data_IF_183521927474
#
_entry.id   IF_183521927474
#
_cell.length_a   1.000
_cell.length_b   1.000
_cell.length_c   1.000
_cell.angle_alpha   90.00
_cell.angle_beta   90.00
_cell.angle_gamma   90.00
#
_symmetry.space_group_name_H-M   'P 1'
#
loop_
_entity.id
_entity.type
_entity.pdbx_description
1 polymer ?
#
# COMPACT_ATOMS: atom_id res chain seq x y z
N UNK A 1 7.35 7.09 34.63
CA UNK A 1 8.17 7.55 33.74
C UNK A 1 6.62 7.76 32.80
N UNK A 2 6.62 8.66 32.32
CA UNK A 2 5.19 9.40 31.70
C UNK A 2 6.01 9.70 29.78
N UNK A 3 5.13 8.87 29.12
CA UNK A 3 6.41 8.56 28.29
C UNK A 3 4.95 9.94 27.27
N UNK A 4 5.69 11.14 27.52
CA UNK A 4 4.84 11.92 26.91
C UNK A 4 4.67 11.87 25.47
N UNK A 5 3.87 11.47 24.58
CA UNK A 5 3.70 11.43 22.94
C UNK A 5 4.13 13.05 22.63
N UNK A 6 5.35 12.55 21.90
CA UNK A 6 5.23 13.90 20.80
C UNK A 6 4.55 14.46 20.69
N UNK A 7 5.03 15.46 21.04
CA UNK A 7 3.57 17.27 20.19
C UNK A 7 3.92 17.07 18.87
N UNK A 8 3.02 17.44 18.43
CA UNK A 8 3.46 17.60 17.03
C UNK A 8 4.03 19.02 16.32
N UNK A 9 5.35 18.39 16.52
CA UNK A 9 6.57 19.76 15.68
C UNK A 9 7.01 19.62 14.79
N UNK A 10 6.19 21.47 14.28
CA UNK A 10 6.40 21.37 13.05
C UNK A 10 7.34 21.58 12.16
N UNK A 11 8.53 20.97 12.30
CA UNK A 11 9.91 21.07 11.82
C UNK A 11 11.00 19.61 12.64
N UNK A 12 10.93 18.17 11.98
CA UNK A 12 11.67 17.81 11.10
C UNK A 12 10.81 16.15 10.80
N UNK A 13 11.04 16.12 9.37
CA UNK A 13 10.70 15.04 8.43
C UNK A 13 8.83 15.39 8.31
N UNK A 14 8.29 16.13 7.24
CA UNK A 14 7.44 15.99 6.48
C UNK A 14 6.54 14.16 6.66
N UNK A 15 5.50 14.78 7.32
CA UNK A 15 4.78 13.36 7.30
C UNK A 15 4.28 13.10 6.05
N UNK A 16 4.15 11.20 6.26
CA UNK A 16 4.43 11.28 5.00
C UNK A 16 2.97 11.78 3.46
N UNK A 17 3.17 12.26 2.72
CA UNK A 17 2.35 12.76 1.65
C UNK A 17 1.51 11.60 1.32
N UNK A 18 0.75 10.69 2.53
CA UNK A 18 -0.18 9.85 1.91
C UNK A 18 -1.68 10.81 1.75
N UNK A 19 -2.57 10.07 0.92
CA UNK A 19 -3.32 10.45 0.60
C UNK A 19 -4.77 10.51 1.92
N UNK A 20 -4.05 9.69 2.57
CA UNK A 20 -5.27 9.14 3.39
C UNK A 20 -5.16 9.42 5.03
N UNK A 21 -3.70 10.14 5.38
CA UNK A 21 -3.38 10.91 6.32
C UNK A 21 -4.47 11.88 6.44
N UNK A 22 -4.74 13.23 5.87
CA UNK A 22 -6.03 13.64 6.42
C UNK A 22 -7.14 13.46 7.32
N UNK A 23 -7.77 12.10 6.49
CA UNK A 23 -8.49 11.63 6.98
C UNK A 23 -8.30 10.94 8.99
N UNK A 24 -6.92 10.53 8.86
CA UNK A 24 -7.15 9.78 9.90
C UNK A 24 -6.89 11.09 11.15
N UNK A 25 -6.70 12.12 10.85
CA UNK A 25 -6.17 13.10 11.86
C UNK A 25 -6.66 13.44 12.89
N UNK A 26 -8.11 13.11 13.24
CA UNK A 26 -8.46 13.11 14.91
C UNK A 26 -8.16 11.95 15.29
N UNK A 27 -7.90 10.83 14.60
CA UNK A 27 -7.66 9.39 15.49
C UNK A 27 -6.00 9.25 15.53
N UNK A 28 -5.48 9.91 15.33
CA UNK A 28 -3.69 10.19 15.35
C UNK A 28 -3.39 9.79 16.79
N UNK A 29 -3.57 10.70 17.66
CA UNK A 29 -3.74 10.32 19.33
C UNK A 29 -3.78 9.10 19.71
N UNK A 30 -4.92 8.46 19.61
CA UNK A 30 -5.25 7.08 19.70
C UNK A 30 -4.55 5.97 19.22
N UNK A 31 -4.49 5.71 17.78
CA UNK A 31 -3.34 5.14 17.14
C UNK A 31 -2.17 5.16 17.52
N UNK A 32 -1.23 6.43 17.85
CA UNK A 32 -0.31 5.67 18.41
C UNK A 32 0.13 5.06 19.56
N UNK A 33 -0.77 4.82 20.18
CA UNK A 33 -0.79 3.98 21.27
C UNK A 33 -0.67 2.61 21.18
N UNK A 34 -1.46 2.25 19.74
CA UNK A 34 -1.46 0.39 19.70
C UNK A 34 -0.29 0.05 19.46
N UNK A 35 0.04 -1.00 19.26
CA UNK A 35 1.33 -1.79 19.10
C UNK A 35 1.64 -1.33 17.78
N UNK A 36 3.01 -1.52 17.05
CA UNK A 36 3.30 -1.36 16.21
C UNK A 36 2.87 -2.56 15.18
N UNK A 37 3.24 -3.49 15.85
CA UNK A 37 2.63 -5.10 14.86
C UNK A 37 1.29 -5.02 14.49
N UNK A 38 0.14 -4.58 14.99
CA UNK A 38 -0.99 -4.55 15.61
C UNK A 38 -1.56 -4.39 14.09
N UNK A 39 -1.15 -3.01 13.91
CA UNK A 39 -2.10 -2.22 12.56
C UNK A 39 -1.30 -3.02 11.76
N UNK A 40 -0.17 -3.17 10.91
CA UNK A 40 -0.05 -4.04 10.00
C UNK A 40 -0.77 -5.99 9.54
N UNK A 41 -0.87 -6.32 10.83
CA UNK A 41 -2.08 -7.37 10.87
C UNK A 41 -3.12 -7.42 10.68
N UNK A 42 -3.86 -6.22 11.26
CA UNK A 42 -5.10 -6.19 11.02
C UNK A 42 -5.32 -5.78 9.74
N UNK A 43 -4.46 -4.83 8.84
CA UNK A 43 -4.76 -4.79 7.27
C UNK A 43 -4.67 -5.79 6.33
N UNK A 44 -3.66 -6.46 6.85
CA UNK A 44 -3.59 -8.44 6.22
C UNK A 44 -4.91 -8.55 6.38
N UNK A 45 -5.35 -8.94 8.13
CA UNK A 45 -6.76 -9.86 7.83
C UNK A 45 -7.49 -9.63 6.90
N UNK A 46 -8.01 -7.91 6.98
CA UNK A 46 -8.87 -7.35 5.93
C UNK A 46 -8.80 -7.43 4.82
N UNK A 47 -7.41 -7.57 4.02
CA UNK A 47 -7.13 -8.18 2.85
C UNK A 47 -7.37 -9.40 2.32
N UNK A 48 -7.45 -10.08 3.48
CA UNK A 48 -8.10 -11.68 3.45
C UNK A 48 -9.05 -11.64 3.64
N UNK A 49 -9.46 -11.06 4.06
CA UNK A 49 -11.31 -10.59 4.12
C UNK A 49 -11.95 -10.18 2.79
N UNK A 50 -11.23 -9.51 2.19
CA UNK A 50 -11.41 -9.02 0.67
C UNK A 50 -11.19 -10.20 0.21
N UNK A 51 -10.46 -10.28 -0.40
CA UNK A 51 -10.42 -11.70 -1.21
C UNK A 51 -11.29 -12.72 -1.04
N UNK A 52 -11.46 -13.12 0.29
CA UNK A 52 -12.69 -14.32 0.58
C UNK A 52 -14.09 -13.52 0.02
N UNK A 53 -14.23 -12.41 0.35
CA UNK A 53 -16.05 -11.62 -0.12
C UNK A 53 -15.61 -11.41 -1.55
N UNK A 54 -14.59 -11.34 -2.46
CA UNK A 54 -14.78 -11.07 -3.72
C UNK A 54 -14.83 -12.46 -4.45
N UNK A 55 -14.18 -13.23 -3.93
CA UNK A 55 -14.13 -14.76 -4.24
C UNK A 55 -15.65 -15.43 -4.38
N UNK A 56 -16.80 -14.89 -3.46
CA UNK A 56 -17.39 -15.53 -2.99
C UNK A 56 -18.79 -14.40 -4.01
N UNK A 57 -18.44 -13.21 -4.34
CA UNK A 57 -18.92 -12.52 -5.24
C UNK A 57 -19.49 -11.16 -4.70
N UNK A 58 -19.35 -11.06 -3.44
CA UNK A 58 -19.97 -9.56 -2.29
C UNK A 58 -18.82 -8.97 -2.78
N UNK A 59 -18.66 -7.77 -4.36
CA UNK A 59 -17.70 -7.32 -4.32
C UNK A 59 -18.02 -5.84 -3.56
N UNK A 60 -19.23 -5.28 -3.03
CA UNK A 60 -19.33 -4.28 -2.63
C UNK A 60 -18.34 -4.52 -0.61
N UNK A 61 -19.13 -5.46 -0.09
CA UNK A 61 -17.86 -5.94 1.13
C UNK A 61 -16.66 -6.39 0.50
N UNK A 62 -16.03 -6.53 -0.40
CA UNK A 62 -14.62 -7.12 -0.81
C UNK A 62 -13.97 -5.54 -0.95
N UNK A 63 -15.17 -4.68 -2.18
CA UNK A 63 -14.25 -3.25 -1.66
C UNK A 63 -14.41 -2.66 -0.57
N UNK A 64 -15.19 -2.78 0.17
CA UNK A 64 -15.16 -1.99 1.31
C UNK A 64 -13.97 -2.45 2.24
N UNK A 65 -13.82 -3.77 2.37
CA UNK A 65 -12.85 -4.20 3.12
C UNK A 65 -11.06 -3.97 2.79
N UNK A 66 -11.12 -3.70 1.53
CA UNK A 66 -9.75 -3.19 0.97
C UNK A 66 -10.03 -1.38 1.11
N UNK A 67 -11.00 -0.86 1.33
CA UNK A 67 -10.70 0.63 1.68
C UNK A 67 -10.19 0.35 3.08
N UNK A 68 -11.16 -0.50 4.26
CA UNK A 68 -10.08 -1.08 5.48
C UNK A 68 -9.04 -1.06 5.60
N UNK A 69 -8.74 -1.95 4.85
CA UNK A 69 -7.23 -2.62 4.67
C UNK A 69 -6.36 -0.82 4.14
N UNK A 70 -6.74 -0.33 3.42
CA UNK A 70 -5.64 0.80 2.89
C UNK A 70 -6.17 1.75 4.44
N UNK A 71 -7.34 2.20 4.68
CA UNK A 71 -7.19 2.95 6.62
C UNK A 71 -5.94 2.36 7.21
N UNK A 72 -5.89 0.98 7.64
CA UNK A 72 -5.29 0.62 8.72
C UNK A 72 -3.54 0.52 8.32
N UNK A 73 -3.54 0.41 7.43
CA UNK A 73 -2.19 0.68 6.31
C UNK A 73 -1.48 2.25 6.66
N UNK A 74 -1.99 3.03 6.47
CA UNK A 74 -2.37 4.50 6.42
C UNK A 74 -2.02 4.72 7.99
N UNK A 75 -2.64 3.89 9.06
CA UNK A 75 -2.52 4.22 10.53
C UNK A 75 -1.32 3.60 10.74
N UNK A 76 -0.64 2.53 10.32
CA UNK A 76 0.35 2.01 11.06
C UNK A 76 1.46 2.35 10.57
N UNK A 77 1.18 3.38 9.57
CA UNK A 77 2.47 4.95 9.32
C UNK A 77 2.86 5.63 10.29
N UNK A 78 1.47 6.12 10.90
CA UNK A 78 1.60 7.09 11.65
C UNK A 78 2.53 6.92 12.75
N UNK A 79 3.57 7.83 13.34
CA UNK A 79 4.41 7.86 14.27
C UNK A 79 3.99 7.73 15.33
N UNK A 80 4.50 6.38 15.92
CA UNK A 80 3.86 5.91 17.35
C UNK A 80 4.69 6.15 18.85
N UNK A 81 4.00 5.92 19.75
CA UNK A 81 4.72 6.91 20.97
C UNK A 81 5.75 6.11 21.16
N UNK A 82 6.63 6.61 21.77
CA UNK A 82 8.49 5.94 22.38
C UNK A 82 7.85 4.13 22.35
N UNK A 83 8.18 3.52 21.76
CA UNK A 83 9.00 3.11 21.48
C UNK A 83 10.54 2.23 21.48
N UNK A 84 11.29 0.96 22.22
CA UNK A 84 12.53 0.80 21.86
C UNK A 84 12.86 0.52 19.93
N UNK A 85 13.97 1.57 19.63
CA UNK A 85 14.71 1.53 18.27
C UNK A 85 14.36 0.12 17.90
N UNK A 86 14.69 -0.83 18.63
CA UNK A 86 15.13 -2.32 18.00
C UNK A 86 13.76 -3.16 17.43
N UNK A 87 12.58 -2.76 18.38
CA UNK A 87 11.24 -3.23 17.79
C UNK A 87 10.26 -2.71 16.51
N UNK A 88 10.91 -1.25 16.51
CA UNK A 88 10.10 -0.34 15.54
C UNK A 88 11.48 -0.91 14.20
N UNK A 89 12.49 -1.18 14.00
CA UNK A 89 13.17 -1.81 13.22
C UNK A 89 12.11 -3.31 12.84
N UNK A 90 11.59 -4.22 14.04
CA UNK A 90 11.45 -5.46 13.56
C UNK A 90 9.72 -5.12 12.68
N UNK A 91 9.03 -4.25 13.59
CA UNK A 91 7.77 -3.97 12.89
C UNK A 91 7.46 -3.39 11.44
N UNK A 92 8.57 -2.47 11.11
CA UNK A 92 8.53 -2.28 9.86
C UNK A 92 9.14 -3.56 9.03
N UNK A 93 9.92 -4.22 9.16
CA UNK A 93 10.40 -5.45 8.13
C UNK A 93 8.79 -5.75 8.25
N UNK A 94 8.75 -6.59 9.22
CA UNK A 94 6.83 -6.97 8.99
C UNK A 94 6.17 -6.30 8.47
N UNK A 95 6.04 -5.09 8.86
CA UNK A 95 4.97 -4.70 7.81
C UNK A 95 5.70 -4.28 6.33
N UNK A 96 6.75 -4.15 5.96
CA UNK A 96 6.92 -4.47 4.78
C UNK A 96 6.41 -5.86 3.74
N UNK A 97 6.71 -6.89 4.75
CA UNK A 97 6.60 -7.79 3.87
C UNK A 97 4.57 -8.29 4.74
N UNK A 98 4.12 -8.56 5.64
CA UNK A 98 2.82 -8.19 5.45
C UNK A 98 1.85 -7.44 4.40
N UNK A 99 2.58 -6.45 3.81
CA UNK A 99 2.27 -5.10 2.81
C UNK A 99 1.97 -6.26 1.42
N UNK A 100 2.93 -7.02 1.13
CA UNK A 100 2.99 -8.02 -0.15
C UNK A 100 2.14 -9.21 -0.12
N UNK A 101 1.84 -9.52 1.40
CA UNK A 101 0.75 -10.30 1.03
C UNK A 101 -0.83 -9.81 0.92
N UNK A 102 -0.72 -8.53 1.50
CA UNK A 102 -1.80 -7.76 2.03
C UNK A 102 -2.02 -7.56 0.10
N UNK A 103 -1.27 -7.24 -0.83
CA UNK A 103 -1.10 -6.43 -2.12
C UNK A 103 -1.78 -7.96 -3.09
N UNK A 104 -1.33 -8.97 -2.85
CA UNK A 104 -1.81 -10.39 -3.14
C UNK A 104 -3.17 -10.92 -2.88
N UNK A 105 -3.51 -10.60 -1.95
CA UNK A 105 -5.02 -10.64 -1.05
C UNK A 105 -5.60 -10.08 -2.27
N UNK A 106 -5.60 -8.36 -2.30
CA UNK A 106 -6.17 -7.96 -2.74
C UNK A 106 -6.53 -7.39 -4.20
N UNK A 107 -4.97 -8.11 -5.16
CA UNK A 107 -5.03 -8.47 -6.67
C UNK A 107 -5.60 -9.73 -7.19
N UNK A 108 -5.41 -10.85 -6.07
CA UNK A 108 -6.04 -12.06 -6.55
C UNK A 108 -7.42 -12.28 -6.16
N UNK A 109 -8.14 -11.43 -5.66
CA UNK A 109 -9.61 -11.04 -5.04
C UNK A 109 -10.20 -10.58 -6.25
N UNK A 110 -9.39 -9.42 -7.20
CA UNK A 110 -10.12 -8.18 -8.17
C UNK A 110 -9.75 -9.58 -9.37
N UNK A 111 -9.36 -10.46 -9.29
CA UNK A 111 -8.56 -11.13 -10.65
C UNK A 111 -9.60 -12.16 -10.87
N UNK A 112 -10.21 -12.69 -8.88
CA UNK A 112 -11.02 -13.84 -8.98
C UNK A 112 -12.77 -13.12 -9.08
N UNK A 113 -12.95 -11.73 -8.81
CA UNK A 113 -14.21 -11.21 -9.17
C UNK A 113 -14.32 -11.14 -10.65
N UNK A 114 -13.57 -11.01 -11.15
CA UNK A 114 -13.52 -10.21 -12.86
C UNK A 114 -13.64 -11.51 -13.25
N UNK A 115 -12.76 -12.78 -13.00
CA UNK A 115 -12.73 -14.00 -14.20
C UNK A 115 -14.42 -14.63 -13.82
N UNK A 116 -15.39 -14.63 -12.16
CA UNK A 116 -16.12 -15.19 -12.21
C UNK A 116 -17.70 -14.13 -12.64
N UNK A 117 -17.28 -12.77 -12.78
CA UNK A 117 -18.94 -11.75 -13.06
C UNK A 117 -18.56 -10.77 -13.89
N UNK A 118 -17.19 -10.33 -14.54
CA UNK A 118 -17.19 -9.74 -15.71
C UNK A 118 -16.67 -10.67 -16.95
N UNK A 119 -17.44 -10.08 -18.25
CA UNK A 119 -17.61 -10.72 -19.29
C UNK A 119 -16.11 -10.08 -19.96
N UNK A 120 -15.08 -9.95 -19.58
CA UNK A 120 -13.89 -9.59 -19.80
C UNK A 120 -12.30 -10.18 -19.98
N UNK A 121 -11.44 -10.32 -21.30
CA UNK A 121 -10.69 -10.66 -21.32
C UNK A 121 -9.59 -11.02 -20.16
N UNK A 122 -9.27 -12.28 -20.63
CA UNK A 122 -7.89 -12.42 -19.72
C UNK A 122 -7.19 -12.25 -18.09
N UNK A 123 -8.54 -11.99 -17.40
CA UNK A 123 -8.74 -11.42 -15.95
C UNK A 123 -7.27 -11.76 -15.25
N UNK A 124 -7.27 -13.21 -15.12
CA UNK A 124 -5.91 -13.65 -14.14
C UNK A 124 -4.07 -13.02 -15.21
N UNK A 125 -4.33 -13.13 -16.08
CA UNK A 125 -3.54 -12.89 -16.95
C UNK A 125 -3.45 -11.39 -16.31
N UNK A 126 -4.35 -10.11 -16.82
CA UNK A 126 -4.25 -8.86 -16.12
C UNK A 126 -3.72 -8.95 -14.62
N UNK A 127 -4.65 -9.48 -13.59
CA UNK A 127 -4.08 -9.83 -12.37
C UNK A 127 -2.55 -9.91 -12.26
N UNK A 128 -1.81 -10.86 -12.70
CA UNK A 128 -0.53 -11.45 -12.75
C UNK A 128 0.28 -10.31 -13.00
N UNK A 129 -0.30 -9.18 -14.43
CA UNK A 129 0.68 -8.43 -14.69
C UNK A 129 0.36 -7.14 -13.25
N UNK A 130 -0.51 -6.84 -13.22
CA UNK A 130 -0.80 -5.75 -11.90
C UNK A 130 0.36 -6.53 -10.61
N UNK A 131 0.06 -7.46 -10.51
CA UNK A 131 0.99 -8.29 -9.20
C UNK A 131 2.37 -8.33 -9.43
N UNK A 132 3.34 -8.31 -10.19
CA UNK A 132 4.46 -8.41 -11.17
C UNK A 132 5.20 -7.09 -11.17
N UNK A 133 4.21 -5.80 -11.21
CA UNK A 133 4.37 -4.14 -11.59
C UNK A 133 4.29 -3.90 -10.03
N UNK A 134 3.28 -4.26 -9.16
CA UNK A 134 3.69 -4.18 -7.53
C UNK A 134 5.26 -4.66 -6.60
N UNK A 135 5.23 -5.82 -7.37
CA UNK A 135 6.85 -6.16 -6.84
C UNK A 135 7.64 -5.62 -7.23
N UNK A 136 7.53 -5.25 -8.75
CA UNK A 136 8.45 -4.80 -9.47
C UNK A 136 9.08 -3.05 -8.59
N UNK A 137 8.17 -2.72 -8.18
CA UNK A 137 7.94 -1.11 -7.95
C UNK A 137 8.38 -1.25 -6.50
N UNK A 138 8.09 -2.06 -5.42
CA UNK A 138 8.54 -2.64 -4.01
C UNK A 138 10.02 -2.79 -4.13
N UNK A 139 10.09 -3.72 -5.00
CA UNK A 139 11.77 -4.09 -5.22
C UNK A 139 12.96 -3.08 -5.68
N UNK A 140 12.31 -2.05 -6.65
CA UNK A 140 12.90 -0.91 -7.23
C UNK A 140 13.00 -0.01 -5.86
N UNK A 141 12.55 0.31 -5.49
CA UNK A 141 12.20 1.48 -4.00
C UNK A 141 12.82 0.90 -2.84
N UNK A 142 12.80 -0.18 -2.64
CA UNK A 142 14.12 -1.17 -1.84
C UNK A 142 15.51 -0.94 -2.18
N UNK A 143 16.01 -1.72 -3.30
CA UNK A 143 17.17 -0.97 -3.88
C UNK A 143 17.53 0.14 -4.18
N UNK A 144 16.83 1.23 -5.03
CA UNK A 144 17.24 2.63 -4.80
C UNK A 144 17.69 3.15 -3.69
N UNK A 145 16.50 2.89 -2.03
CA UNK A 145 16.49 3.17 -1.05
C UNK A 145 18.25 2.80 -0.27
N UNK A 146 18.18 1.41 -0.58
CA UNK A 146 19.84 1.08 -0.02
C UNK A 146 20.70 1.29 -0.87
N UNK A 147 20.91 1.87 -2.31
CA UNK A 147 22.00 2.37 -3.15
C UNK A 147 21.71 4.13 -3.24
N UNK A 148 21.06 4.23 -3.00
CA UNK A 148 21.18 5.85 -3.10
C UNK A 148 20.28 6.93 -2.39
N UNK A 149 19.99 5.64 -0.92
CA UNK A 149 19.45 6.71 -0.04
C UNK A 149 17.94 7.05 -0.30
N UNK A 150 17.19 7.06 1.08
CA UNK A 150 15.81 7.44 0.69
C UNK A 150 14.99 7.94 0.02
N UNK A 151 15.62 9.63 0.57
CA UNK A 151 15.48 10.92 -0.62
C UNK A 151 15.01 10.58 -2.21
N UNK A 152 16.11 9.65 -2.48
CA UNK A 152 16.55 9.56 -4.08
C UNK A 152 15.18 8.06 -4.33
N UNK A 153 14.87 7.36 -3.53
CA UNK A 153 13.81 6.32 -3.88
C UNK A 153 12.17 7.13 -3.51
N UNK A 154 11.89 8.04 -2.59
CA UNK A 154 10.73 8.96 -2.57
C UNK A 154 10.62 9.89 -3.38
N UNK A 155 11.40 9.93 -4.44
CA UNK A 155 11.17 11.42 -5.26
C UNK A 155 10.58 10.39 -6.72
N UNK A 156 11.25 9.13 -7.00
CA UNK A 156 11.64 8.89 -8.23
C UNK A 156 10.13 7.68 -8.36
N UNK A 157 10.09 6.62 -6.75
CA UNK A 157 8.92 5.63 -7.12
C UNK A 157 7.52 6.16 -6.55
N UNK A 158 7.76 7.42 -5.70
CA UNK A 158 6.43 8.13 -4.99
C UNK A 158 4.94 8.34 -6.18
N UNK A 159 5.18 8.60 -7.63
CA UNK A 159 4.16 8.33 -8.40
C UNK A 159 3.04 7.63 -8.25
N UNK A 160 3.01 6.58 -7.74
CA UNK A 160 2.19 5.20 -7.68
C UNK A 160 2.23 4.76 -6.32
N UNK A 161 2.27 5.82 -4.80
CA UNK A 161 1.76 5.19 -3.56
C UNK A 161 0.66 4.31 -3.45
N UNK A 162 1.03 3.88 -2.73
CA UNK A 162 0.48 2.29 -1.71
C UNK A 162 -0.98 2.74 -1.84
N UNK A 163 -1.37 3.67 -0.88
CA UNK A 163 -2.61 4.48 -0.88
C UNK A 163 -3.48 4.51 -2.12
N UNK A 164 -2.98 5.15 -3.35
CA UNK A 164 -3.65 5.33 -4.81
C UNK A 164 -3.67 3.99 -5.42
N UNK A 165 -3.28 3.15 -5.20
CA UNK A 165 -2.81 1.99 -5.82
C UNK A 165 -4.19 1.07 -4.71
N UNK A 166 -4.04 0.83 -3.64
CA UNK A 166 -5.17 0.62 -2.68
C UNK A 166 -6.25 1.20 -2.92
N UNK A 167 -6.69 2.41 -3.28
CA UNK A 167 -7.60 3.30 -3.63
C UNK A 167 -8.40 3.21 -4.80
N UNK A 168 -7.22 2.87 -5.86
CA UNK A 168 -8.24 2.58 -6.94
C UNK A 168 -8.51 1.14 -7.35
N UNK A 169 -7.87 0.15 -6.23
CA UNK A 169 -8.42 -1.22 -5.72
C UNK A 169 -9.81 -1.06 -5.53
N UNK A 170 -9.72 -0.75 -4.06
CA UNK A 170 -11.22 -0.63 -3.60
C UNK A 170 -12.39 -0.29 -4.31
N UNK A 171 -12.44 1.14 -5.47
CA UNK A 171 -13.09 1.53 -6.60
C UNK A 171 -13.20 0.81 -7.31
N UNK A 172 -12.50 -0.17 -7.76
CA UNK A 172 -13.13 -1.33 -8.68
C UNK A 172 -13.52 -2.07 -8.26
N UNK A 173 -13.39 -2.68 -7.08
CA UNK A 173 -14.22 -3.70 -6.47
C UNK A 173 -15.84 -3.14 -6.06
N UNK A 174 -15.85 -1.58 -5.45
CA UNK A 174 -16.77 -1.09 -5.34
C UNK A 174 -18.16 -1.17 -6.52
N UNK A 175 -17.12 -0.97 -7.42
CA UNK A 175 -17.93 0.17 -8.60
C UNK A 175 -18.13 -1.91 -9.74
N UNK A 176 -17.47 -2.80 -9.00
CA UNK A 176 -18.30 -4.06 -9.87
C UNK A 176 -17.11 -4.00 -11.06
N UNK A 177 -16.15 -3.01 -11.09
CA UNK A 177 -15.28 -3.22 -12.48
C UNK A 177 -13.94 -3.43 -12.37
N UNK A 178 -13.97 -4.79 -11.56
CA UNK A 178 -12.35 -5.10 -11.03
C UNK A 178 -11.19 -5.36 -12.18
N UNK A 179 -11.71 -5.30 -13.44
CA UNK A 179 -10.82 -5.64 -14.99
C UNK A 179 -9.98 -4.65 -14.76
N UNK A 180 -11.13 -3.19 -15.17
CA UNK A 180 -10.63 -2.23 -15.38
C UNK A 180 -9.46 -1.56 -14.17
N UNK A 181 -9.84 -1.99 -13.26
CA UNK A 181 -8.84 -1.39 -12.13
C UNK A 181 -7.54 -2.34 -11.84
N UNK A 182 -7.94 -3.99 -12.31
CA UNK A 182 -6.39 -4.50 -12.81
C UNK A 182 -5.60 -3.36 -13.48
N UNK A 183 -6.09 -3.64 -14.60
CA UNK A 183 -5.72 -2.77 -15.94
C UNK A 183 -4.59 -1.13 -15.57
N UNK A 184 -5.29 -0.58 -14.78
CA UNK A 184 -5.07 0.81 -14.53
C UNK A 184 -4.42 0.28 -13.04
N UNK A 185 -4.01 -0.42 -12.45
CA UNK A 185 -2.78 -0.56 -11.63
C UNK A 185 -1.49 -1.20 -12.39
N UNK A 186 -1.98 -2.66 -13.46
CA UNK A 186 -0.70 -2.86 -14.16
C UNK A 186 0.46 -1.23 -14.74
N UNK A 187 -0.55 -0.81 -15.46
CA UNK A 187 -0.29 0.62 -16.01
C UNK A 187 0.61 1.60 -15.44
N UNK A 188 -0.22 1.79 -14.04
CA UNK A 188 0.29 2.89 -13.31
C UNK A 188 1.30 2.16 -12.19
N UNK A 189 1.39 1.05 -12.38
CA UNK A 189 2.71 0.02 -11.07
C UNK A 189 3.84 0.08 -12.44
N UNK A 190 4.19 -0.34 -13.33
CA UNK A 190 4.87 -0.44 -14.73
C UNK A 190 5.33 0.94 -15.25
N UNK A 191 4.56 1.53 -15.12
CA UNK A 191 4.89 3.47 -15.67
C UNK A 191 6.12 3.67 -14.97
N UNK A 192 5.33 3.85 -13.89
CA UNK A 192 6.09 4.47 -12.51
C UNK A 192 7.56 3.90 -12.34
N UNK A 193 7.65 2.48 -12.40
CA UNK A 193 9.03 1.39 -12.38
C UNK A 193 9.58 2.55 -13.73
N UNK A 194 9.24 2.29 -14.45
CA UNK A 194 10.10 2.44 -15.60
C UNK A 194 10.49 4.22 -15.73
N UNK A 195 9.73 5.09 -15.04
CA UNK A 195 10.01 6.60 -14.97
C UNK A 195 11.13 6.74 -13.59
N UNK A 196 10.93 5.63 -12.88
CA UNK A 196 11.65 6.13 -11.46
C UNK A 196 13.73 5.31 -12.01
N UNK A 197 12.99 4.16 -12.94
CA UNK A 197 15.00 4.03 -13.41
C UNK A 197 15.27 4.73 -14.51
N UNK A 198 14.44 5.89 -15.47
CA UNK A 198 14.80 6.28 -16.65
C UNK A 198 15.50 7.65 -15.62
N UNK A 199 15.00 8.06 -14.77
CA UNK A 199 15.63 9.62 -13.92
C UNK A 199 16.56 8.90 -12.81
N UNK A 200 17.00 8.02 -12.95
CA UNK A 200 18.18 7.31 -12.60
C UNK A 200 19.14 7.35 -13.45
N UNK A 201 18.90 6.72 -14.16
CA UNK A 201 20.22 6.88 -15.46
C UNK A 201 20.54 8.19 -15.61
N UNK A 202 19.74 9.37 -15.98
CA UNK A 202 19.65 10.80 -16.36
C UNK A 202 21.01 11.38 -15.12
N UNK A 203 20.86 10.85 -13.72
CA UNK A 203 21.81 11.44 -12.85
C UNK A 203 23.09 10.59 -12.39
N UNK A 204 23.06 9.53 -13.36
CA UNK A 204 24.82 8.85 -13.46
C UNK A 204 25.31 9.56 -14.58
N UNK A 205 24.89 10.29 -15.82
CA UNK A 205 24.91 10.83 -16.81
C UNK A 205 25.45 12.38 -17.29
N UNK A 206 25.44 12.94 -15.76
CA UNK A 206 25.38 14.39 -15.50
C UNK A 206 26.03 14.65 -14.54
#
# INVERSE_FOLDING_TARGET
>A
MNAQCPEPTSAHDPAPDRVLTPLLAPLRVPLARIPPLVLPLASLAAAMGALGALARGAHLLGGLLIFVSALLDAAGALPTCSQPTARRRIAAAVDSVTDRYADLCILGGLGAWSLAHEDRPAPLVVAFVALAGELALAYAGARVRASAGAVAARERFRRAGRDVRLLLAALGALTGQAWLALVLLAVLTHATVAWGLIRLKQRLQG
#
